data_IF_914034102407
#
_entry.id   IF_914034102407
#
_cell.length_a   1.000
_cell.length_b   1.000
_cell.length_c   1.000
_cell.angle_alpha   90.00
_cell.angle_beta   90.00
_cell.angle_gamma   90.00
#
_symmetry.space_group_name_H-M   'P 1'
#
loop_
_entity.id
_entity.type
_entity.pdbx_description
1 polymer ?
#
# COMPACT_ATOMS: atom_id res chain seq x y z
N UNK A 1 -32.70 14.28 -1.26
CA UNK A 1 -30.93 14.18 -0.96
C UNK A 1 -29.87 13.72 -1.66
N UNK A 2 -29.49 14.99 -1.71
CA UNK A 2 -28.43 15.14 -2.22
C UNK A 2 -27.30 13.49 -2.40
N UNK A 3 -26.89 13.12 -3.30
CA UNK A 3 -26.09 12.29 -3.70
C UNK A 3 -24.88 13.39 -3.36
N UNK A 4 -23.96 13.31 -2.50
CA UNK A 4 -22.39 13.45 -2.35
C UNK A 4 -21.47 13.47 -3.70
N UNK A 5 -21.09 14.18 -4.62
CA UNK A 5 -20.24 14.23 -5.10
C UNK A 5 -19.12 13.33 -4.79
N UNK A 6 -18.65 12.32 -4.65
CA UNK A 6 -17.47 11.21 -4.40
C UNK A 6 -16.75 12.72 -5.46
N UNK A 7 -15.77 13.34 -5.19
CA UNK A 7 -14.58 13.97 -6.25
C UNK A 7 -13.35 12.47 -6.32
N UNK A 8 -14.00 11.46 -7.10
CA UNK A 8 -13.41 10.28 -7.77
C UNK A 8 -12.25 10.96 -8.72
N UNK A 9 -10.89 10.42 -8.70
CA UNK A 9 -9.84 11.08 -9.65
C UNK A 9 -10.50 10.98 -10.71
N UNK A 10 -9.68 11.90 -11.17
CA UNK A 10 -9.82 12.32 -12.81
C UNK A 10 -9.58 11.37 -13.43
N UNK A 11 -8.88 10.10 -13.38
CA UNK A 11 -8.42 8.69 -13.91
C UNK A 11 -9.95 7.83 -13.99
N UNK A 12 -11.05 8.47 -12.97
CA UNK A 12 -12.24 7.64 -13.10
C UNK A 12 -13.38 8.24 -13.95
N UNK A 13 -12.73 9.11 -14.73
CA UNK A 13 -14.18 10.04 -15.43
C UNK A 13 -14.24 8.89 -16.88
N UNK A 14 -15.45 8.93 -17.26
CA UNK A 14 -15.73 8.07 -18.73
C UNK A 14 -14.59 9.02 -19.77
N UNK A 15 -14.65 8.29 -20.94
CA UNK A 15 -13.66 8.72 -21.79
C UNK A 15 -13.77 9.90 -22.37
N UNK A 16 -15.53 10.60 -23.17
CA UNK A 16 -15.73 11.78 -23.30
C UNK A 16 -15.45 12.64 -22.46
N UNK A 17 -15.87 12.47 -21.00
CA UNK A 17 -15.52 13.86 -20.36
C UNK A 17 -14.15 13.88 -19.45
N UNK A 18 -13.10 12.69 -19.61
CA UNK A 18 -11.64 12.14 -19.29
C UNK A 18 -11.37 13.27 -20.54
N UNK A 19 -11.17 13.12 -21.78
CA UNK A 19 -10.67 13.92 -23.33
C UNK A 19 -11.04 15.29 -22.87
N UNK A 20 -11.85 15.76 -22.53
CA UNK A 20 -12.34 17.32 -22.69
C UNK A 20 -11.49 17.61 -21.41
N UNK A 21 -11.48 17.08 -19.89
CA UNK A 21 -11.06 17.80 -18.58
C UNK A 21 -9.73 17.35 -18.62
N UNK A 22 -8.87 16.37 -19.32
CA UNK A 22 -7.41 16.11 -19.35
C UNK A 22 -6.58 17.67 -19.63
N UNK A 23 -6.63 18.11 -20.95
CA UNK A 23 -5.74 19.19 -21.36
C UNK A 23 -5.65 20.17 -20.78
N UNK A 24 -6.63 20.52 -19.84
CA UNK A 24 -6.82 21.93 -18.64
C UNK A 24 -6.14 21.34 -17.37
N UNK A 25 -5.64 20.39 -17.28
CA UNK A 25 -5.15 19.98 -15.83
C UNK A 25 -4.03 20.04 -16.29
N UNK A 26 -3.24 19.52 -17.61
CA UNK A 26 -1.52 19.95 -17.97
C UNK A 26 -0.77 21.33 -18.58
N UNK A 27 -2.31 21.53 -18.92
CA UNK A 27 -1.83 23.01 -19.66
C UNK A 27 -2.22 24.28 -18.45
N UNK A 28 -1.20 24.42 -17.63
CA UNK A 28 -0.73 25.74 -16.00
C UNK A 28 -0.14 25.73 -16.11
N UNK A 29 -0.21 26.67 -14.50
CA UNK A 29 0.85 26.79 -14.09
C UNK A 29 1.89 25.82 -13.41
N UNK A 30 2.84 25.44 -13.02
CA UNK A 30 3.42 25.02 -12.32
C UNK A 30 3.62 25.33 -10.84
N UNK A 31 3.75 23.95 -9.94
CA UNK A 31 4.34 24.12 -8.55
C UNK A 31 5.93 23.38 -8.79
N UNK A 32 6.51 23.86 -7.52
CA UNK A 32 8.28 23.38 -7.71
C UNK A 32 7.69 22.67 -6.17
N UNK A 33 7.78 21.71 -6.21
CA UNK A 33 7.91 20.68 -4.94
C UNK A 33 9.22 20.17 -4.20
N UNK A 34 9.95 20.57 -3.53
CA UNK A 34 11.12 19.85 -2.92
C UNK A 34 11.31 18.56 -1.86
N UNK A 35 12.02 17.47 -1.86
CA UNK A 35 12.27 16.65 -1.16
C UNK A 35 13.29 16.60 -0.41
N UNK A 36 12.99 17.23 0.65
CA UNK A 36 14.40 17.07 1.62
C UNK A 36 15.31 18.05 1.60
N UNK A 37 16.24 17.84 0.64
CA UNK A 37 17.36 19.05 0.59
C UNK A 37 16.66 19.78 -1.00
N UNK A 38 17.00 21.15 -1.49
CA UNK A 38 16.83 21.55 -2.54
C UNK A 38 17.39 20.72 -3.96
N UNK A 39 18.16 19.52 -3.90
CA UNK A 39 18.71 18.66 -5.06
C UNK A 39 17.69 17.90 -5.84
N UNK A 40 16.58 17.73 -5.07
CA UNK A 40 15.78 16.96 -5.26
C UNK A 40 14.31 17.89 -5.68
N UNK A 41 13.98 18.82 -6.82
CA UNK A 41 13.41 19.78 -7.13
C UNK A 41 12.37 19.19 -8.49
N UNK A 42 11.09 18.85 -8.13
CA UNK A 42 10.02 18.24 -9.26
C UNK A 42 9.18 19.60 -9.77
N UNK A 43 8.66 19.44 -10.74
CA UNK A 43 7.88 20.48 -11.47
C UNK A 43 6.53 20.20 -11.85
N UNK A 44 5.45 20.32 -11.40
CA UNK A 44 3.76 19.46 -11.58
C UNK A 44 2.59 20.61 -12.05
N UNK A 45 2.57 20.52 -13.35
CA UNK A 45 0.81 20.75 -13.12
C UNK A 45 0.32 20.93 -12.10
N UNK A 46 0.03 22.31 -11.66
CA UNK A 46 -0.58 22.68 -10.33
C UNK A 46 -2.34 22.52 -10.10
N UNK A 47 -2.84 22.45 -11.19
CA UNK A 47 -4.34 21.78 -11.42
C UNK A 47 -3.90 20.31 -11.26
N UNK A 48 -3.35 19.93 -12.16
CA UNK A 48 -3.18 18.45 -12.14
C UNK A 48 -3.37 17.39 -10.34
N UNK A 49 -2.45 18.11 -9.59
CA UNK A 49 -1.99 18.07 -8.52
C UNK A 49 -3.11 18.46 -7.53
N UNK A 50 -3.51 19.64 -7.72
CA UNK A 50 -4.85 20.09 -6.55
C UNK A 50 -5.73 19.17 -7.43
N UNK A 51 -6.10 18.82 -8.19
CA UNK A 51 -7.35 18.10 -8.55
C UNK A 51 -7.16 16.08 -7.81
N UNK A 52 -6.53 16.10 -7.68
CA UNK A 52 -6.16 14.69 -6.81
C UNK A 52 -5.65 14.78 -5.50
N UNK A 53 -5.39 16.12 -5.24
CA UNK A 53 -5.23 16.01 -3.75
C UNK A 53 -5.51 17.23 -2.95
N UNK A 54 -6.04 16.74 -1.77
CA UNK A 54 -7.13 18.13 -1.04
C UNK A 54 -5.95 18.49 -0.65
N UNK A 55 -5.06 17.97 -0.13
CA UNK A 55 -3.54 18.49 0.72
C UNK A 55 -2.95 19.29 -0.07
N UNK A 56 -2.34 18.93 -1.47
CA UNK A 56 -2.07 19.95 -2.05
C UNK A 56 -2.94 21.35 -2.75
N UNK A 57 -4.07 20.76 -2.34
CA UNK A 57 -5.11 21.98 -2.58
C UNK A 57 -4.93 23.25 -2.01
N UNK A 58 -5.12 22.62 -0.86
CA UNK A 58 -4.80 23.01 0.35
C UNK A 58 -3.89 24.31 0.69
N UNK A 59 -2.43 23.74 0.18
CA UNK A 59 -1.13 24.20 0.08
C UNK A 59 -1.14 25.27 -0.69
N UNK A 60 -1.46 25.17 -2.41
CA UNK A 60 -1.12 26.14 -3.15
C UNK A 60 -1.95 26.56 -3.55
N UNK A 61 -3.60 26.25 -3.09
CA UNK A 61 -5.04 27.10 -4.31
C UNK A 61 -4.89 28.44 -3.14
N UNK A 62 -4.66 28.24 -1.86
CA UNK A 62 -5.45 29.37 -1.04
C UNK A 62 -3.77 30.55 -0.98
N UNK A 63 -4.47 31.63 -1.15
CA UNK A 63 -2.84 32.75 -1.36
C UNK A 63 -2.61 33.06 -0.10
N UNK A 64 -3.07 32.62 1.18
CA UNK A 64 -2.88 32.62 2.43
C UNK A 64 -1.69 32.17 2.66
N UNK A 65 -1.11 31.26 1.97
CA UNK A 65 0.05 30.20 2.73
C UNK A 65 1.38 30.85 1.39
N UNK A 66 2.50 30.90 2.63
CA UNK A 66 3.82 30.91 1.54
C UNK A 66 4.13 29.86 0.35
N UNK A 67 3.42 28.60 0.49
CA UNK A 67 3.77 27.78 -0.30
C UNK A 67 2.51 28.19 -1.48
N UNK A 68 1.61 28.84 -1.62
CA UNK A 68 0.63 29.29 -2.34
C UNK A 68 1.05 30.67 -3.35
N UNK A 69 1.65 31.49 -2.33
CA UNK A 69 2.27 32.86 -3.12
C UNK A 69 3.19 32.36 -3.82
N UNK A 70 4.31 31.85 -3.49
CA UNK A 70 5.63 31.07 -4.06
C UNK A 70 5.56 29.84 -4.94
N UNK A 71 4.55 29.44 -5.23
CA UNK A 71 4.18 27.90 -6.12
C UNK A 71 5.24 27.01 -5.95
N UNK A 72 5.29 26.76 -4.44
CA UNK A 72 6.41 26.05 -4.08
C UNK A 72 6.53 25.08 -2.98
N UNK A 73 6.77 24.27 -2.27
CA UNK A 73 7.63 23.62 -1.08
C UNK A 73 7.91 22.86 -1.23
N UNK A 74 9.10 22.57 0.23
CA UNK A 74 9.36 21.84 0.80
C UNK A 74 8.75 20.67 1.68
N UNK A 75 8.75 19.65 1.08
CA UNK A 75 8.63 18.07 1.64
C UNK A 75 9.75 17.62 2.54
N UNK A 76 9.80 17.44 3.90
CA UNK A 76 10.83 17.13 4.57
C UNK A 76 10.57 15.66 4.86
N UNK A 77 12.09 14.71 4.48
CA UNK A 77 12.46 13.25 4.36
C UNK A 77 11.27 12.94 6.08
N UNK A 78 10.22 11.89 5.72
CA UNK A 78 10.13 11.79 6.80
C UNK A 78 10.64 9.82 6.67
N UNK A 79 11.00 9.53 8.01
CA UNK A 79 11.18 8.16 7.37
C UNK A 79 9.94 7.16 7.79
N UNK A 80 9.79 6.08 6.37
CA UNK A 80 8.59 5.21 5.94
C UNK A 80 7.73 6.12 5.57
N UNK A 81 7.40 7.36 4.92
CA UNK A 81 6.50 7.99 4.67
C UNK A 81 6.91 8.90 3.21
N UNK A 82 7.88 9.97 3.66
CA UNK A 82 8.32 10.59 2.14
C UNK A 82 10.03 10.33 1.90
N UNK A 83 9.94 9.90 0.82
CA UNK A 83 11.63 9.74 0.63
C UNK A 83 11.61 9.87 -1.36
N UNK A 84 12.41 10.16 -1.43
CA UNK A 84 12.35 10.24 -3.39
C UNK A 84 12.04 9.28 -3.84
N UNK A 85 12.30 8.03 -3.58
CA UNK A 85 11.64 7.05 -4.66
C UNK A 85 10.06 6.81 -4.29
N UNK A 86 9.61 7.41 -3.59
CA UNK A 86 7.73 7.19 -2.77
C UNK A 86 7.24 8.19 -3.42
N UNK A 87 7.83 9.32 -3.68
CA UNK A 87 7.94 11.20 -4.25
C UNK A 87 7.78 10.86 -5.79
N UNK A 88 8.53 9.74 -6.58
CA UNK A 88 8.55 9.69 -7.40
C UNK A 88 7.54 8.51 -8.22
N UNK A 89 7.20 7.79 -7.26
CA UNK A 89 6.28 6.71 -7.37
C UNK A 89 4.88 7.95 -7.49
N UNK A 90 4.52 8.35 -6.76
CA UNK A 90 3.23 9.67 -6.18
C UNK A 90 3.34 10.30 -7.91
N UNK A 91 4.65 10.42 -8.11
CA UNK A 91 4.81 11.22 -9.35
C UNK A 91 3.42 10.95 -10.72
N UNK A 92 4.34 9.46 -10.67
CA UNK A 92 4.05 8.30 -11.69
C UNK A 92 2.58 8.02 -11.81
N UNK A 93 1.97 8.00 -10.28
CA UNK A 93 1.00 7.31 -9.96
C UNK A 93 -0.02 8.77 -10.40
N UNK A 94 0.24 10.09 -10.25
CA UNK A 94 -0.43 11.19 -10.68
C UNK A 94 -0.71 11.46 -11.69
N UNK A 95 0.28 11.69 -12.53
CA UNK A 95 0.29 11.67 -14.00
C UNK A 95 -0.09 10.47 -14.82
N UNK A 96 0.00 9.44 -14.49
CA UNK A 96 -0.48 7.82 -15.13
C UNK A 96 -1.60 6.95 -14.70
N UNK A 97 -1.76 7.14 -13.36
CA UNK A 97 -2.48 6.32 -12.95
C UNK A 97 -2.44 5.11 -12.51
N UNK A 98 -0.74 5.13 -12.57
CA UNK A 98 0.05 3.49 -12.53
C UNK A 98 1.35 3.30 -12.25
N UNK A 99 1.99 2.51 -11.78
CA UNK A 99 3.60 2.55 -11.41
C UNK A 99 3.98 1.72 -11.63
N UNK A 100 4.83 1.90 -12.63
CA UNK A 100 6.09 0.77 -13.15
C UNK A 100 7.37 0.55 -11.87
N UNK A 101 7.38 -0.29 -11.56
CA UNK A 101 8.86 -0.98 -10.40
C UNK A 101 9.78 -1.24 -11.33
N UNK A 102 10.81 -0.87 -10.28
CA UNK A 102 12.16 -1.09 -10.64
C UNK A 102 12.66 -2.76 -10.54
N UNK A 103 13.38 -3.75 -10.50
CA UNK A 103 13.92 -4.52 -10.21
C UNK A 103 14.30 -4.09 -8.77
N UNK A 104 13.71 -4.67 -7.85
CA UNK A 104 14.37 -4.79 -6.54
C UNK A 104 14.00 -5.78 -5.75
N UNK A 105 14.86 -6.53 -4.58
CA UNK A 105 14.67 -7.50 -3.63
C UNK A 105 12.79 -7.26 -3.19
N UNK A 106 12.72 -8.58 -2.89
CA UNK A 106 11.13 -8.91 -2.49
C UNK A 106 10.48 -7.35 -0.99
N UNK A 107 11.62 -7.83 -0.04
CA UNK A 107 11.84 -6.87 0.97
C UNK A 107 11.87 -5.85 0.51
N UNK A 108 12.43 -5.01 0.39
CA UNK A 108 12.69 -3.44 -0.66
C UNK A 108 11.37 -2.90 -1.16
N UNK A 109 10.77 -4.04 -1.95
CA UNK A 109 9.78 -3.47 -2.93
C UNK A 109 8.17 -3.29 -2.01
N UNK A 110 8.50 -4.66 -1.43
CA UNK A 110 7.25 -4.27 0.01
C UNK A 110 7.34 -2.97 0.90
N UNK A 111 8.60 -2.67 1.15
CA UNK A 111 8.98 -1.42 2.66
C UNK A 111 8.44 -0.70 1.55
N UNK A 112 8.93 -0.21 0.12
CA UNK A 112 8.85 0.85 -1.14
C UNK A 112 7.00 1.02 -1.05
N UNK A 113 6.49 -0.28 -1.08
CA UNK A 113 4.85 0.15 -1.47
C UNK A 113 4.18 0.46 -0.40
N UNK A 114 4.73 -0.06 1.28
CA UNK A 114 4.13 0.60 2.22
C UNK A 114 4.33 2.05 2.19
N UNK A 115 5.56 2.06 1.84
CA UNK A 115 5.88 3.87 2.00
C UNK A 115 5.23 4.79 1.16
N UNK A 116 4.82 4.55 -0.19
CA UNK A 116 4.23 5.05 -0.67
C UNK A 116 2.68 5.17 -0.47
N UNK A 117 2.05 4.00 0.07
CA UNK A 117 1.01 3.79 0.86
C UNK A 117 0.53 4.55 1.57
N UNK A 118 1.47 5.00 2.41
CA UNK A 118 1.86 5.97 3.41
C UNK A 118 1.82 7.78 3.00
N UNK A 119 2.62 7.70 2.20
CA UNK A 119 2.47 9.00 1.22
C UNK A 119 1.48 9.25 0.75
N UNK A 120 0.60 8.34 0.42
CA UNK A 120 -0.88 8.93 -0.42
C UNK A 120 -1.91 9.50 0.78
N UNK A 121 -1.93 8.14 2.05
CA UNK A 121 -3.01 8.66 3.09
C UNK A 121 -2.14 10.18 3.36
N UNK A 122 -1.17 10.46 3.59
CA UNK A 122 -0.48 11.76 4.13
C UNK A 122 -1.35 12.66 3.21
N UNK A 123 -1.29 12.66 1.61
CA UNK A 123 -1.68 13.54 0.85
C UNK A 123 -3.07 13.23 0.50
N UNK A 124 -3.81 12.62 0.79
CA UNK A 124 -5.36 12.59 1.03
C UNK A 124 -5.64 12.05 -0.66
N UNK A 125 -4.55 11.37 -1.30
CA UNK A 125 -4.97 10.77 -2.53
C UNK A 125 -5.07 9.41 -1.96
N UNK A 126 -5.92 8.97 -3.09
CA UNK A 126 -6.97 7.71 -2.99
C UNK A 126 -6.93 6.95 -4.36
N UNK A 127 -6.87 5.83 -4.40
CA UNK A 127 -7.03 5.08 -5.83
C UNK A 127 -6.19 3.96 -5.54
N UNK A 128 -4.94 3.80 -5.15
CA UNK A 128 -3.62 3.28 -5.17
C UNK A 128 -3.64 2.10 -4.23
N UNK A 129 -4.76 1.91 -3.14
CA UNK A 129 -4.72 1.29 -1.85
C UNK A 129 -4.64 -0.49 -2.40
N UNK A 130 -5.59 -0.68 -3.20
CA UNK A 130 -5.99 -2.07 -4.14
C UNK A 130 -4.71 -1.99 -4.73
N UNK A 131 -4.38 -1.79 -5.32
CA UNK A 131 -3.22 -1.96 -6.20
C UNK A 131 -1.78 -2.13 -5.28
N UNK A 132 -1.35 -1.50 -4.72
CA UNK A 132 -0.35 -1.56 -3.90
C UNK A 132 -0.63 -3.04 -2.88
N UNK A 133 -1.72 -3.35 -2.74
CA UNK A 133 -2.12 -4.22 -1.69
C UNK A 133 -2.00 -5.72 -2.44
N UNK A 134 -2.37 -5.81 -3.89
CA UNK A 134 -2.15 -6.46 -4.90
C UNK A 134 -0.66 -6.80 -5.68
N UNK A 135 -0.14 -5.56 -5.52
CA UNK A 135 1.55 -5.74 -5.90
C UNK A 135 2.08 -6.59 -4.55
N UNK A 136 1.83 -6.22 -3.33
CA UNK A 136 2.43 -6.78 -2.09
C UNK A 136 2.30 -8.49 -2.14
N UNK A 137 0.81 -7.82 -2.44
CA UNK A 137 0.44 -10.14 -2.75
C UNK A 137 1.15 -10.75 -3.73
N UNK A 138 1.55 -10.20 -5.09
CA UNK A 138 2.21 -10.74 -5.77
C UNK A 138 3.47 -11.23 -5.58
N UNK A 139 4.11 -9.90 -5.11
CA UNK A 139 5.50 -9.81 -4.57
C UNK A 139 6.04 -11.31 -3.59
N UNK A 140 4.70 -11.77 -2.77
CA UNK A 140 4.83 -12.50 -1.19
C UNK A 140 4.33 -14.16 -2.30
N UNK A 141 3.53 -13.85 -2.46
CA UNK A 141 3.14 -15.27 -3.66
C UNK A 141 4.59 -15.79 -4.57
N UNK A 142 5.02 -15.03 -5.08
CA UNK A 142 6.35 -15.30 -6.05
C UNK A 142 7.43 -15.89 -5.03
N UNK A 143 7.27 -15.14 -4.05
CA UNK A 143 8.79 -15.18 -3.27
C UNK A 143 8.23 -16.83 -2.34
N UNK A 144 7.04 -17.16 -1.65
CA UNK A 144 7.06 -18.27 -0.88
C UNK A 144 8.06 -19.52 -1.44
N UNK A 145 7.46 -19.78 -2.91
CA UNK A 145 7.93 -20.75 -3.36
C UNK A 145 9.58 -21.19 -3.17
N UNK A 146 10.25 -20.44 -3.26
CA UNK A 146 11.93 -19.90 -3.01
C UNK A 146 12.06 -20.92 -1.83
N UNK A 147 11.33 -21.04 -0.27
CA UNK A 147 11.49 -21.32 0.55
C UNK A 147 10.69 -22.59 1.42
N UNK A 148 10.93 -23.40 0.05
CA UNK A 148 10.50 -24.99 1.50
C UNK A 148 11.32 -25.39 2.03
N UNK A 149 10.93 -26.10 2.96
CA UNK A 149 11.65 -27.10 3.86
C UNK A 149 11.82 -28.65 3.58
N UNK A 150 12.51 -29.03 3.09
CA UNK A 150 12.75 -30.52 2.98
C UNK A 150 12.20 -30.91 1.12
N UNK A 151 12.10 -32.01 0.69
CA UNK A 151 11.51 -32.82 -0.20
C UNK A 151 9.90 -32.75 -0.56
N UNK A 152 8.64 -32.52 0.88
CA UNK A 152 7.56 -32.46 0.88
C UNK A 152 6.55 -32.07 2.16
N UNK A 153 7.47 -30.68 1.84
CA UNK A 153 6.58 -29.65 3.33
C UNK A 153 6.82 -28.62 2.87
N UNK A 154 5.45 -27.55 2.82
CA UNK A 154 5.76 -25.96 2.60
C UNK A 154 5.97 -25.29 3.94
N UNK A 155 7.07 -24.66 4.31
CA UNK A 155 7.34 -24.17 5.63
C UNK A 155 6.42 -22.68 5.86
N UNK A 156 5.68 -23.19 6.87
CA UNK A 156 4.16 -22.54 7.32
C UNK A 156 4.49 -21.42 7.59
N UNK A 157 5.59 -20.66 7.73
CA UNK A 157 6.23 -19.06 7.43
C UNK A 157 6.91 -18.74 5.91
N UNK A 158 6.73 -19.56 4.78
CA UNK A 158 7.48 -19.35 3.38
C UNK A 158 6.35 -18.13 3.29
N UNK A 159 5.03 -17.79 3.10
CA UNK A 159 4.06 -16.26 3.23
C UNK A 159 5.13 -15.25 3.75
N UNK A 160 5.95 -16.01 4.66
CA UNK A 160 6.68 -14.59 5.32
C UNK A 160 8.50 -14.08 5.33
N UNK A 161 8.68 -14.59 4.28
CA UNK A 161 10.32 -14.52 3.78
C UNK A 161 10.44 -13.56 3.61
N UNK A 162 9.81 -12.96 2.74
CA UNK A 162 10.30 -11.16 2.11
C UNK A 162 9.34 -10.14 3.05
N UNK A 163 8.80 -10.16 4.29
CA UNK A 163 8.23 -9.53 5.19
C UNK A 163 9.15 -9.02 6.62
N UNK A 164 9.31 -8.03 6.71
CA UNK A 164 10.83 -7.66 7.50
C UNK A 164 9.87 -7.19 9.36
N UNK A 165 10.14 -6.96 9.85
CA UNK A 165 9.80 -6.48 11.52
C UNK A 165 8.91 -5.09 11.15
N UNK A 166 9.71 -4.50 10.37
CA UNK A 166 9.95 -2.85 9.81
C UNK A 166 8.72 -2.51 8.77
N UNK A 167 8.27 -4.30 7.42
CA UNK A 167 7.07 -3.53 7.43
C UNK A 167 5.78 -3.77 7.60
N UNK A 168 6.16 -4.71 9.22
CA UNK A 168 4.64 -4.67 9.94
C UNK A 168 4.70 -3.47 10.79
N UNK A 169 6.04 -3.13 11.43
CA UNK A 169 5.91 -1.45 12.04
C UNK A 169 4.85 -0.60 11.38
N UNK A 170 5.94 -0.58 9.82
CA UNK A 170 5.29 0.65 9.22
C UNK A 170 3.50 0.69 8.19
N UNK A 171 3.00 -0.73 8.45
CA UNK A 171 1.95 -0.79 8.17
C UNK A 171 0.88 -0.91 9.05
N UNK A 172 1.20 -1.08 10.27
CA UNK A 172 0.28 -0.78 11.46
C UNK A 172 0.06 0.82 11.68
N UNK A 173 0.93 1.82 11.20
CA UNK A 173 0.55 3.02 11.37
C UNK A 173 -0.64 3.48 9.92
N UNK A 174 -0.75 2.23 9.02
CA UNK A 174 -1.99 2.63 7.97
C UNK A 174 -3.00 3.08 8.68
N UNK A 175 -4.41 3.43 8.15
CA UNK A 175 -5.69 3.55 8.59
C UNK A 175 -6.35 2.24 8.82
N UNK A 176 -7.20 2.03 10.00
CA UNK A 176 -7.74 0.80 10.36
C UNK A 176 -8.68 0.08 8.55
N UNK A 177 -8.69 -1.21 8.50
CA UNK A 177 -9.08 -1.54 7.23
C UNK A 177 -8.29 -1.03 5.75
N UNK A 178 -7.20 -0.67 5.87
CA UNK A 178 -6.27 -0.11 5.00
C UNK A 178 -5.74 -2.04 3.87
N UNK A 179 -6.24 -1.40 3.16
CA UNK A 179 -6.24 -3.30 2.14
C UNK A 179 -4.86 -3.79 2.65
N UNK A 180 -3.56 -2.93 2.72
CA UNK A 180 -2.05 -3.49 2.42
C UNK A 180 -2.18 -4.28 3.91
N UNK A 181 -2.87 -3.81 4.89
CA UNK A 181 -3.18 -4.34 6.19
C UNK A 181 -3.46 -5.67 6.14
N UNK A 182 -4.54 -5.84 5.38
CA UNK A 182 -4.95 -7.46 5.35
C UNK A 182 -4.50 -8.55 4.57
N UNK A 183 -3.86 -7.82 3.41
CA UNK A 183 -2.80 -9.05 2.66
C UNK A 183 -1.34 -9.18 3.90
N UNK A 184 -0.41 -8.42 4.86
CA UNK A 184 0.33 -8.93 5.43
C UNK A 184 -0.25 -9.86 6.48
N UNK A 185 -1.67 -9.53 7.08
CA UNK A 185 -2.50 -10.32 7.93
C UNK A 185 -2.97 -11.84 7.04
N UNK A 186 -3.04 -11.31 6.05
CA UNK A 186 -3.35 -13.09 5.24
C UNK A 186 -2.29 -13.36 5.25
N UNK A 187 -1.31 -13.02 5.11
CA UNK A 187 -0.23 -13.72 4.72
C UNK A 187 0.50 -14.89 6.13
N UNK A 188 0.18 -13.95 7.40
CA UNK A 188 0.26 -14.64 8.39
C UNK A 188 -0.47 -15.96 9.43
N UNK A 189 -1.77 -15.77 8.47
CA UNK A 189 -2.57 -16.67 8.72
C UNK A 189 -1.96 -18.56 8.77
N UNK A 190 -1.85 -18.48 7.99
CA UNK A 190 -0.80 -19.90 7.80
C UNK A 190 -0.05 -20.64 8.88
N UNK A 191 1.08 -19.31 9.42
CA UNK A 191 1.99 -19.56 10.24
C UNK A 191 1.46 -19.47 11.88
N UNK A 192 0.20 -18.88 12.09
CA UNK A 192 -0.46 -18.48 13.25
C UNK A 192 -1.35 -19.51 13.36
N UNK A 193 -1.90 -20.46 12.87
CA UNK A 193 -2.57 -21.49 12.43
C UNK A 193 -2.00 -22.73 13.03
N UNK A 194 -0.74 -23.06 12.07
CA UNK A 194 -0.07 -24.42 12.39
C UNK A 194 1.38 -24.31 13.31
N UNK A 195 1.64 -23.17 13.82
CA UNK A 195 2.59 -23.40 14.99
C UNK A 195 2.72 -22.22 15.95
N UNK A 196 3.10 -22.38 16.84
CA UNK A 196 3.14 -22.04 18.45
C UNK A 196 3.80 -20.88 18.33
N UNK A 197 5.32 -20.68 17.26
CA UNK A 197 6.42 -19.89 17.57
C UNK A 197 6.65 -20.01 16.05
N UNK A 198 5.85 -18.48 15.72
CA UNK A 198 5.88 -18.20 14.28
C UNK A 198 6.69 -16.51 14.53
N UNK A 199 7.41 -16.57 13.01
CA UNK A 199 8.35 -15.08 12.86
C UNK A 199 8.22 -14.04 13.21
N UNK A 200 6.89 -13.74 13.68
CA UNK A 200 6.53 -12.16 13.93
C UNK A 200 5.92 -12.31 15.06
N UNK A 201 5.67 -13.47 16.29
CA UNK A 201 4.94 -13.57 17.52
C UNK A 201 4.93 -12.50 18.21
N UNK A 202 6.35 -11.75 18.21
CA UNK A 202 6.49 -10.79 19.35
C UNK A 202 5.69 -9.11 18.75
N UNK A 203 5.89 -9.09 17.51
CA UNK A 203 5.42 -7.81 16.78
C UNK A 203 3.55 -8.00 17.03
N UNK A 204 3.16 -9.07 16.67
CA UNK A 204 1.75 -9.48 17.25
C UNK A 204 1.27 -8.92 18.65
N UNK A 205 2.35 -9.91 19.68
CA UNK A 205 1.99 -9.53 21.17
C UNK A 205 2.32 -8.02 21.41
N UNK A 206 3.16 -7.68 21.16
CA UNK A 206 3.19 -5.82 21.32
C UNK A 206 2.37 -4.61 20.66
N UNK A 207 1.71 -5.02 19.05
CA UNK A 207 1.04 -4.17 18.35
C UNK A 207 0.07 -4.85 18.37
N UNK A 208 -1.19 -4.24 19.12
CA UNK A 208 -2.62 -4.50 19.57
C UNK A 208 -3.78 -4.56 17.93
N UNK A 209 -2.96 -3.54 16.98
CA UNK A 209 -3.64 -2.88 16.38
C UNK A 209 -3.61 -4.16 15.31
N UNK A 210 -2.06 -4.78 14.91
CA UNK A 210 -1.69 -5.56 13.85
C UNK A 210 -2.72 -6.86 14.15
N UNK A 211 -2.51 -7.17 15.50
CA UNK A 211 -2.61 -8.40 16.55
C UNK A 211 -4.06 -8.45 15.84
N UNK A 212 -4.67 -7.40 15.96
CA UNK A 212 -7.12 -7.30 15.38
C UNK A 212 -6.97 -7.73 14.39
N UNK A 213 -5.82 -7.46 12.87
CA UNK A 213 -6.05 -7.79 11.73
C UNK A 213 -5.72 -9.13 11.19
N UNK A 214 -4.75 -9.96 12.11
CA UNK A 214 -4.41 -11.22 11.97
C UNK A 214 -5.60 -11.89 12.55
N UNK A 215 -5.84 -11.84 14.05
CA UNK A 215 -6.54 -12.46 14.25
C UNK A 215 -8.36 -12.12 13.71
N UNK A 216 -8.55 -11.18 12.58
CA UNK A 216 -9.59 -10.83 12.11
C UNK A 216 -9.66 -11.84 10.58
N UNK A 217 -8.31 -12.10 10.22
CA UNK A 217 -7.89 -12.70 9.15
C UNK A 217 -8.44 -14.29 9.32
N UNK A 218 -7.52 -14.70 10.56
CA UNK A 218 -7.60 -15.97 11.09
C UNK A 218 -9.13 -16.71 11.48
N UNK A 219 -10.07 -15.27 11.91
CA UNK A 219 -11.54 -16.14 12.14
C UNK A 219 -12.55 -16.35 10.57
N UNK A 220 -11.91 -15.34 9.89
CA UNK A 220 -12.33 -15.68 8.40
C UNK A 220 -11.97 -16.76 7.78
N UNK A 221 -10.71 -17.15 7.78
CA UNK A 221 -10.27 -18.57 7.44
C UNK A 221 -10.82 -19.68 8.31
N UNK A 222 -10.68 -19.75 9.46
CA UNK A 222 -11.52 -20.65 9.95
C UNK A 222 -13.48 -21.23 10.05
N UNK A 223 -13.93 -20.06 9.27
CA UNK A 223 -14.82 -20.67 8.96
C UNK A 223 -15.23 -21.28 7.80
N UNK A 224 -13.89 -21.29 6.93
CA UNK A 224 -14.03 -21.58 5.79
C UNK A 224 -13.09 -22.98 5.99
N UNK A 225 -12.58 -23.62 6.77
CA UNK A 225 -12.06 -25.21 7.58
C UNK A 225 -13.25 -26.14 6.96
N UNK A 226 -12.63 -27.22 6.15
CA UNK A 226 -13.75 -28.19 5.67
C UNK A 226 -13.07 -29.55 6.86
N UNK A 227 -13.66 -30.47 7.11
CA UNK A 227 -13.38 -31.75 7.41
C UNK A 227 -13.17 -32.44 6.26
N UNK A 228 -11.77 -33.12 5.67
CA UNK A 228 -11.32 -33.93 4.68
C UNK A 228 -12.10 -35.16 5.32
N UNK A 229 -11.52 -35.92 4.71
CA UNK A 229 -12.08 -37.36 4.69
C UNK A 229 -10.73 -37.99 5.46
N UNK A 230 -9.90 -37.32 6.33
CA UNK A 230 -8.66 -37.81 6.95
C UNK A 230 -7.83 -36.80 7.82
N UNK A 231 -8.13 -35.75 7.51
CA UNK A 231 -7.48 -34.34 8.04
C UNK A 231 -8.50 -33.31 7.80
N UNK A 232 -8.77 -32.24 8.65
CA UNK A 232 -9.25 -30.87 8.76
C UNK A 232 -8.63 -30.15 7.63
N UNK A 233 -9.40 -29.40 6.99
CA UNK A 233 -8.48 -28.23 5.39
C UNK A 233 -8.82 -27.01 5.59
N UNK A 234 -8.03 -26.22 5.47
CA UNK A 234 -8.10 -24.68 5.13
C UNK A 234 -8.21 -24.08 3.91
N UNK A 235 -8.74 -23.24 3.12
CA UNK A 235 -8.36 -22.35 2.19
C UNK A 235 -7.51 -21.18 2.63
N UNK A 236 -5.84 -21.36 2.41
CA UNK A 236 -4.79 -20.38 2.85
C UNK A 236 -5.43 -19.01 2.31
N UNK A 237 -5.39 -18.00 2.51
CA UNK A 237 -5.78 -17.08 1.99
C UNK A 237 -5.15 -15.93 0.95
N UNK A 238 -4.10 -16.17 1.38
CA UNK A 238 -2.97 -15.28 0.17
C UNK A 238 -3.34 -15.77 -1.55
N UNK A 239 -2.90 -17.17 -1.62
CA UNK A 239 -3.14 -18.12 -2.23
C UNK A 239 -4.39 -18.80 -2.55
N UNK A 240 -5.22 -18.74 -2.17
CA UNK A 240 -6.17 -19.78 -2.25
C UNK A 240 -6.42 -20.87 -2.12
N UNK A 241 -4.83 -21.67 -1.74
CA UNK A 241 -4.51 -23.14 -1.95
C UNK A 241 -5.41 -23.94 -0.51
N UNK A 242 -5.03 -24.94 -0.78
CA UNK A 242 -6.25 -25.68 0.21
C UNK A 242 -5.09 -26.43 0.92
N UNK A 243 -5.16 -25.93 2.07
CA UNK A 243 -4.07 -26.74 3.39
C UNK A 243 -4.11 -27.56 4.19
N UNK A 244 -3.16 -28.41 4.50
CA UNK A 244 -4.22 -29.59 5.81
C UNK A 244 -3.63 -28.68 7.42
N UNK A 245 -4.83 -28.89 7.92
CA UNK A 245 -3.87 -28.50 9.78
C UNK A 245 -3.69 -30.10 10.44
N UNK A 246 -2.88 -30.17 10.88
CA UNK A 246 -2.21 -30.97 11.43
C UNK A 246 -2.86 -30.96 12.68
#
# INVERSE_FOLDING_TARGET
MSVGDNNGSVLNKPFETFAKSLPPLFCGPEVAIRIGSASHTYRFPKELLCSQSTYFAAMFKEAQFKEGVEQSATLEEMDGVISTQSFEMLVQWVCLGRIIFEDSLPAEDIALSIEFTRLMDMCKISGAESFMAQHIKDIILADAPLHMVGAFRRDPNANLYAITSENIDSTANLPEYHPVRGILAMAMVESFLLTDDHKFQKEIDEMSGFAADVLAASKATSKLITCGEYHPEFKEPLSGKILRLE
#
